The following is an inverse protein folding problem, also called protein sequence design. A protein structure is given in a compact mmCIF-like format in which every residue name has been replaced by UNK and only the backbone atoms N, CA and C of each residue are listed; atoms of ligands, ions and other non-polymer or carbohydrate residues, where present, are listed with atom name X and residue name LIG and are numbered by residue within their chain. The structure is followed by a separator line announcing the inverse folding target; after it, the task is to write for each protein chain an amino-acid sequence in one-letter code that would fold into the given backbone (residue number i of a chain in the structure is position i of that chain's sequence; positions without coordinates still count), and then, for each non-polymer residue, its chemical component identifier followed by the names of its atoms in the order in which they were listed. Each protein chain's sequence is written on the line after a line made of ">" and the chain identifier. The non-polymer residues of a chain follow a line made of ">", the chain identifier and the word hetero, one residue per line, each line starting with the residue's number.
data_IF_566773875256
#
_entry.id   IF_566773875256
#
_cell.length_a   1.000
_cell.length_b   1.000
_cell.length_c   1.000
_cell.angle_alpha   90.00
_cell.angle_beta   90.00
_cell.angle_gamma   90.00
#
_symmetry.space_group_name_H-M   'P 1'
#
loop_
_entity.id
_entity.type
_entity.pdbx_description
1 polymer ?
#
# COMPACT_ATOMS: atom_id res chain seq x y z
N UNK A 1 2.97 -2.55 -12.68
CA UNK A 1 3.94 -3.43 -11.63
C UNK A 1 2.78 -4.58 -10.98
N UNK A 2 2.81 -5.55 -11.45
CA UNK A 2 2.15 -6.79 -11.22
C UNK A 2 1.35 -6.48 -9.75
N UNK A 3 0.85 -6.97 -9.06
CA UNK A 3 0.55 -7.44 -7.73
C UNK A 3 1.30 -8.51 -6.86
N UNK A 4 1.63 -9.34 -7.87
CA UNK A 4 3.02 -10.48 -7.97
C UNK A 4 4.29 -9.81 -7.44
N UNK A 5 4.22 -8.55 -8.17
CA UNK A 5 5.96 -8.09 -8.16
C UNK A 5 6.17 -7.59 -6.93
N UNK A 6 4.93 -6.86 -6.68
CA UNK A 6 5.37 -5.74 -5.64
C UNK A 6 5.37 -6.66 -4.44
N UNK A 7 4.87 -7.97 -3.92
CA UNK A 7 4.70 -8.57 -2.59
C UNK A 7 6.29 -9.15 -3.11
N UNK A 8 6.84 -9.76 -3.94
CA UNK A 8 8.12 -10.20 -4.14
C UNK A 8 8.90 -8.99 -3.76
N UNK A 9 9.15 -8.04 -4.21
CA UNK A 9 10.09 -6.42 -3.99
C UNK A 9 10.12 -6.55 -2.61
N UNK A 10 8.80 -6.32 -1.99
CA UNK A 10 8.65 -5.69 -0.47
C UNK A 10 9.06 -7.41 0.33
N UNK A 11 8.95 -8.75 -0.01
CA UNK A 11 9.69 -9.60 0.86
C UNK A 11 11.39 -9.73 0.50
N UNK A 12 11.64 -8.99 -0.19
CA UNK A 12 13.29 -8.73 -0.49
C UNK A 12 13.37 -6.88 -0.10
N UNK A 13 13.25 -6.18 0.38
CA UNK A 13 12.81 -5.46 1.45
C UNK A 13 12.96 -5.66 3.28
N UNK A 14 11.56 -6.58 3.52
CA UNK A 14 11.84 -6.96 4.50
C UNK A 14 12.76 -8.28 4.73
N UNK A 15 13.34 -9.12 3.86
CA UNK A 15 14.44 -10.15 4.65
C UNK A 15 15.79 -8.92 4.53
N UNK A 16 16.12 -8.03 3.64
CA UNK A 16 16.98 -6.74 4.08
C UNK A 16 17.26 -6.22 5.15
N UNK A 17 16.14 -5.56 6.09
CA UNK A 17 15.76 -5.13 6.82
C UNK A 17 16.49 -6.37 7.86
N UNK A 18 15.38 -7.35 7.80
CA UNK A 18 15.83 -8.56 8.78
C UNK A 18 17.42 -8.66 8.84
N UNK A 19 18.08 -8.51 7.97
CA UNK A 19 19.94 -8.20 8.21
C UNK A 19 20.14 -7.23 8.90
N UNK A 20 19.97 -5.86 7.98
CA UNK A 20 20.34 -4.73 8.78
C UNK A 20 20.00 -4.20 9.89
N UNK A 21 18.62 -4.88 10.62
CA UNK A 21 18.51 -4.04 12.13
C UNK A 21 19.19 -5.18 12.92
N UNK A 22 19.42 -6.33 12.94
CA UNK A 22 20.48 -6.77 14.51
C UNK A 22 21.38 -5.98 13.86
N UNK A 23 22.47 -6.44 12.51
CA UNK A 23 23.64 -5.79 12.59
C UNK A 23 24.09 -4.41 13.27
N UNK A 24 23.02 -3.74 13.31
CA UNK A 24 23.46 -1.87 13.70
C UNK A 24 22.95 -2.27 15.45
N UNK A 25 21.84 -2.93 15.92
CA UNK A 25 20.97 -3.12 16.97
C UNK A 25 22.66 -3.64 18.25
N UNK A 26 23.24 -4.97 17.18
CA UNK A 26 24.04 -5.57 18.24
C UNK A 26 25.87 -4.53 18.09
N UNK A 27 25.92 -3.72 17.29
CA UNK A 27 27.04 -2.85 17.29
C UNK A 27 26.93 -1.40 17.79
N UNK A 28 25.87 -1.01 17.47
CA UNK A 28 25.73 0.47 17.99
C UNK A 28 24.81 0.49 19.41
N UNK A 29 24.59 -0.16 19.98
CA UNK A 29 24.10 -0.14 21.26
C UNK A 29 24.23 -1.12 22.75
N UNK A 30 25.35 -1.76 21.69
CA UNK A 30 26.02 -3.27 22.66
C UNK A 30 25.06 -3.94 23.32
N UNK A 31 23.93 -4.14 22.97
CA UNK A 31 22.63 -4.65 23.40
C UNK A 31 22.45 -6.78 23.21
N UNK A 32 22.54 -7.34 24.09
CA UNK A 32 22.12 -8.30 23.80
C UNK A 32 21.04 -8.80 22.54
N UNK A 33 20.87 -9.14 21.61
CA UNK A 33 19.77 -9.79 20.69
C UNK A 33 19.37 -10.63 21.13
N UNK A 34 19.17 -11.19 21.83
CA UNK A 34 18.14 -11.62 22.69
C UNK A 34 17.08 -11.09 23.79
N UNK A 35 17.37 -9.57 23.74
CA UNK A 35 16.35 -9.30 24.81
C UNK A 35 15.58 -8.11 23.59
N UNK A 36 16.05 -7.70 22.40
CA UNK A 36 14.92 -6.90 21.13
C UNK A 36 14.27 -7.56 20.24
N UNK A 37 15.01 -8.95 19.91
CA UNK A 37 14.44 -9.91 19.07
C UNK A 37 14.55 -9.34 17.29
N UNK A 38 15.44 -8.62 17.11
CA UNK A 38 15.28 -7.70 15.99
C UNK A 38 15.10 -8.27 14.91
N UNK A 39 15.45 -9.46 14.27
CA UNK A 39 14.79 -10.50 13.24
C UNK A 39 13.27 -10.41 13.13
N UNK A 40 12.76 -10.99 13.98
CA UNK A 40 11.17 -11.39 14.28
C UNK A 40 10.15 -10.23 13.77
N UNK A 41 10.51 -9.19 14.01
CA UNK A 41 10.03 -7.90 13.47
C UNK A 41 9.39 -7.75 11.86
N UNK A 42 10.64 -8.00 11.14
CA UNK A 42 10.65 -7.61 10.06
C UNK A 42 10.02 -9.17 9.15
N UNK A 43 10.06 -10.35 9.38
CA UNK A 43 9.54 -11.42 9.17
C UNK A 43 8.03 -11.38 9.33
N UNK A 44 7.45 -10.90 11.15
CA UNK A 44 6.16 -10.72 10.74
C UNK A 44 5.47 -9.93 9.97
N UNK A 45 6.61 -8.57 9.39
CA UNK A 45 5.40 -7.34 8.69
C UNK A 45 5.36 -8.05 7.14
N UNK A 46 6.58 -8.59 7.12
CA UNK A 46 6.79 -9.89 5.60
C UNK A 46 5.14 -10.78 5.68
N UNK A 47 5.30 -11.12 6.42
CA UNK A 47 3.83 -12.39 6.76
C UNK A 47 2.81 -11.90 6.73
N UNK A 48 2.75 -10.72 7.19
CA UNK A 48 1.27 -9.73 7.56
C UNK A 48 0.86 -8.88 6.09
N UNK A 49 2.06 -8.08 5.26
CA UNK A 49 1.89 -7.28 4.23
C UNK A 49 1.94 -8.39 2.74
N UNK A 50 2.76 -9.42 2.92
CA UNK A 50 2.71 -10.13 1.43
C UNK A 50 2.37 -11.81 1.94
N UNK A 51 1.47 -11.75 2.50
CA UNK A 51 1.18 -13.60 2.87
C UNK A 51 1.96 -14.55 3.10
N UNK A 52 1.42 -15.37 3.54
CA UNK A 52 2.25 -16.59 4.44
C UNK A 52 2.95 -17.48 3.71
N UNK A 53 3.10 -17.41 2.61
CA UNK A 53 4.15 -18.48 1.71
C UNK A 53 5.58 -17.55 1.49
N UNK A 54 5.27 -16.16 1.34
CA UNK A 54 6.45 -15.01 1.20
C UNK A 54 7.40 -14.50 2.68
N UNK A 55 5.85 -15.08 4.06
CA UNK A 55 6.61 -14.79 4.80
C UNK A 55 7.43 -15.98 5.58
N UNK A 56 6.99 -17.31 5.49
CA UNK A 56 7.98 -18.48 5.09
C UNK A 56 9.12 -18.30 4.74
N UNK A 57 9.19 -17.65 3.40
CA UNK A 57 10.63 -17.73 3.42
C UNK A 57 11.30 -16.96 3.38
N UNK A 58 10.87 -16.24 3.86
CA UNK A 58 11.36 -14.60 4.39
C UNK A 58 12.13 -15.08 5.65
N UNK A 59 10.99 -16.38 6.30
CA UNK A 59 11.87 -16.63 8.05
C UNK A 59 13.04 -17.57 7.97
N UNK A 60 12.88 -18.20 6.51
CA UNK A 60 13.85 -19.27 6.70
C UNK A 60 15.07 -18.46 6.12
N UNK A 61 14.82 -17.42 5.04
CA UNK A 61 16.26 -17.07 4.35
C UNK A 61 17.34 -15.97 5.14
N UNK A 62 15.84 -15.17 6.34
CA UNK A 62 16.74 -14.35 6.84
C UNK A 62 17.84 -14.53 7.59
N UNK A 63 17.80 -15.71 8.92
CA UNK A 63 18.44 -16.21 9.77
C UNK A 63 19.94 -17.00 8.58
N UNK A 64 19.81 -17.14 7.82
CA UNK A 64 20.49 -17.97 6.99
C UNK A 64 21.48 -17.30 6.47
N UNK A 65 21.16 -16.36 5.71
CA UNK A 65 21.92 -15.10 5.44
C UNK A 65 22.82 -14.36 6.48
N UNK A 66 21.66 -14.17 7.83
CA UNK A 66 22.73 -13.42 8.90
C UNK A 66 23.58 -14.18 9.52
N UNK A 67 23.58 -15.78 9.20
CA UNK A 67 24.41 -16.32 10.27
C UNK A 67 25.56 -16.46 8.76
N UNK A 68 25.56 -16.28 7.48
CA UNK A 68 26.53 -16.52 6.66
C UNK A 68 27.47 -15.50 7.04
N UNK A 69 26.65 -14.12 6.82
CA UNK A 69 27.23 -12.53 6.70
C UNK A 69 28.13 -12.05 8.00
N UNK A 70 27.15 -12.59 9.26
CA UNK A 70 27.58 -12.01 10.54
C UNK A 70 28.22 -13.08 11.55
N UNK A 71 28.15 -14.09 11.27
CA UNK A 71 28.72 -15.24 12.22
C UNK A 71 27.37 -15.33 13.41
N UNK A 72 26.42 -14.84 13.33
CA UNK A 72 25.27 -14.55 13.99
C UNK A 72 24.01 -15.39 13.50
N UNK A 73 22.95 -15.77 14.12
CA UNK A 73 23.00 -17.14 15.13
C UNK A 73 23.99 -18.01 14.58
N UNK A 74 24.57 -18.62 16.13
CA UNK A 74 25.79 -20.26 15.76
C UNK A 74 24.74 -20.69 14.81
N UNK A 75 25.74 -21.41 14.18
CA UNK A 75 25.37 -22.77 13.15
C UNK A 75 24.44 -23.53 13.66
N UNK A 76 24.94 -24.07 15.33
CA UNK A 76 24.35 -25.19 16.02
C UNK A 76 24.28 -24.35 17.38
N UNK A 77 23.27 -25.05 18.05
CA UNK A 77 21.69 -25.09 17.40
C UNK A 77 20.61 -24.15 17.30
N UNK A 78 20.93 -22.63 17.29
CA UNK A 78 20.35 -21.47 17.65
C UNK A 78 19.87 -21.26 15.94
N UNK A 79 21.02 -21.66 15.15
CA UNK A 79 20.01 -21.21 13.48
C UNK A 79 19.18 -22.26 12.67
N UNK A 80 19.25 -23.16 13.34
CA UNK A 80 17.77 -24.26 13.04
C UNK A 80 16.59 -23.47 13.93
N UNK A 81 16.95 -23.46 15.11
CA UNK A 81 15.86 -23.09 16.18
C UNK A 81 15.03 -21.88 15.85
N UNK A 82 16.14 -20.61 15.53
CA UNK A 82 15.44 -19.17 14.57
C UNK A 82 14.77 -19.39 13.33
N UNK A 83 15.45 -20.27 12.69
CA UNK A 83 14.66 -20.91 11.30
C UNK A 83 13.39 -21.34 10.83
N UNK A 84 13.21 -22.07 12.12
CA UNK A 84 12.08 -22.59 12.87
C UNK A 84 10.83 -21.86 13.04
N UNK A 85 11.29 -20.76 14.00
CA UNK A 85 10.04 -20.30 15.00
C UNK A 85 10.31 -18.74 13.55
N UNK A 86 11.00 -18.25 12.81
CA UNK A 86 11.06 -17.24 12.02
C UNK A 86 9.92 -17.39 11.00
N UNK A 87 10.35 -18.67 10.37
CA UNK A 87 9.34 -19.54 9.41
C UNK A 87 7.83 -19.96 9.68
N UNK A 88 7.42 -19.83 11.01
CA UNK A 88 5.88 -19.85 11.66
C UNK A 88 5.69 -18.68 12.00
N UNK A 89 6.27 -17.85 12.28
CA UNK A 89 5.95 -16.30 12.81
C UNK A 89 5.58 -15.65 11.17
N UNK A 90 6.37 -15.71 10.20
CA UNK A 90 5.75 -15.04 8.80
C UNK A 90 4.25 -15.93 8.18
N UNK A 91 4.66 -17.53 8.70
CA UNK A 91 3.29 -18.39 7.94
C UNK A 91 2.12 -17.76 8.46
N UNK A 92 2.13 -17.86 9.61
CA UNK A 92 0.76 -18.08 10.41
C UNK A 92 0.02 -16.55 10.66
N UNK A 93 1.29 -14.99 10.35
CA UNK A 93 0.94 -14.27 10.50
C UNK A 93 -0.03 -13.71 9.15
N UNK A 94 1.14 -14.21 8.66
CA UNK A 94 0.43 -13.98 7.07
C UNK A 94 -1.12 -14.90 6.66
N UNK A 95 -1.01 -15.88 7.43
CA UNK A 95 -2.03 -17.02 7.23
C UNK A 95 -3.60 -16.21 7.57
N UNK A 96 -3.25 -16.22 9.27
CA UNK A 96 -4.12 -15.96 9.96
C UNK A 96 -4.57 -14.13 9.62
N UNK A 97 -3.85 -13.21 9.08
CA UNK A 97 -4.09 -11.64 8.84
C UNK A 97 -4.68 -12.00 7.12
N UNK A 98 -4.07 -12.53 6.34
CA UNK A 98 -4.49 -12.26 5.16
C UNK A 98 -5.50 -13.16 4.34
N UNK A 99 -5.49 -14.27 4.80
CA UNK A 99 -6.49 -15.51 4.34
C UNK A 99 -7.80 -15.41 5.27
N UNK A 100 -7.54 -15.48 6.70
CA UNK A 100 -8.67 -15.82 7.80
C UNK A 100 -9.54 -14.09 8.07
N UNK A 101 -8.66 -13.09 7.64
CA UNK A 101 -9.16 -11.85 7.83
C UNK A 101 -9.11 -11.04 9.06
N UNK A 102 -8.44 -11.77 9.94
CA UNK A 102 -8.49 -12.11 11.48
C UNK A 102 -7.75 -10.41 11.66
N UNK A 103 -8.62 -9.53 12.85
CA UNK A 103 -7.98 -8.43 13.26
C UNK A 103 -6.04 -8.41 13.55
N UNK A 104 -5.23 -7.78 13.16
CA UNK A 104 -4.13 -7.58 13.56
C UNK A 104 -3.58 -8.08 14.85
N UNK A 105 -3.96 -7.59 16.25
CA UNK A 105 -3.66 -7.52 17.63
C UNK A 105 -3.82 -9.65 17.25
N UNK A 106 -4.91 -10.27 17.42
CA UNK A 106 -5.23 -12.05 17.40
C UNK A 106 -4.36 -12.20 16.45
N UNK A 107 -3.93 -11.67 15.16
CA UNK A 107 -3.17 -12.61 14.35
C UNK A 107 -1.89 -12.50 14.98
N UNK A 108 -1.19 -11.68 15.44
CA UNK A 108 -0.07 -11.10 16.26
C UNK A 108 0.35 -12.17 17.14
N UNK A 109 -0.61 -12.38 18.02
CA UNK A 109 -0.23 -13.38 19.41
C UNK A 109 -0.50 -14.75 19.21
N UNK A 110 -1.32 -15.32 18.15
CA UNK A 110 -1.35 -16.44 17.55
C UNK A 110 -0.45 -16.64 16.94
N UNK A 111 0.89 -15.74 16.13
CA UNK A 111 1.86 -16.14 15.30
C UNK A 111 2.57 -16.31 16.11
N UNK A 112 3.11 -15.56 17.32
CA UNK A 112 4.33 -14.93 18.65
C UNK A 112 3.93 -16.33 19.16
N UNK A 113 2.65 -16.84 19.82
CA UNK A 113 2.74 -18.48 20.33
C UNK A 113 3.25 -19.27 19.80
N UNK A 114 2.75 -19.49 18.56
CA UNK A 114 3.04 -20.32 17.89
C UNK A 114 4.34 -21.10 17.38
N UNK A 115 4.84 -19.73 17.14
CA UNK A 115 6.79 -19.75 17.42
C UNK A 115 7.59 -19.73 18.55
N UNK A 116 7.10 -19.41 19.32
CA UNK A 116 7.50 -19.36 21.21
C UNK A 116 7.81 -20.95 21.20
N UNK A 117 6.53 -21.71 20.73
CA UNK A 117 6.05 -22.95 21.22
C UNK A 117 6.91 -23.80 20.14
N UNK A 118 7.57 -23.46 19.30
CA UNK A 118 8.35 -24.36 17.94
C UNK A 118 9.79 -23.69 18.77
N UNK A 119 10.09 -22.75 18.97
CA UNK A 119 11.30 -22.46 19.25
C UNK A 119 11.45 -23.08 20.88
N UNK A 120 10.77 -23.28 21.87
CA UNK A 120 11.35 -24.65 22.70
C UNK A 120 10.76 -26.11 22.52
N UNK A 121 10.19 -26.25 21.30
CA UNK A 121 10.18 -27.62 21.03
C UNK A 121 11.50 -28.17 20.41
N UNK A 122 11.95 -27.17 19.54
CA UNK A 122 12.87 -27.83 18.46
C UNK A 122 14.00 -27.74 19.10
N UNK A 123 14.57 -26.39 19.94
CA UNK A 123 15.47 -26.37 20.99
C UNK A 123 15.80 -27.30 21.86
N UNK A 124 14.49 -28.19 22.62
CA UNK A 124 14.79 -29.06 23.09
C UNK A 124 14.83 -30.71 22.76
N UNK A 125 14.57 -30.61 21.25
CA UNK A 125 14.44 -31.87 20.47
C UNK A 125 16.27 -31.89 20.21
N UNK A 126 16.78 -30.81 19.86
CA UNK A 126 18.05 -30.51 19.51
C UNK A 126 18.73 -31.27 20.49
N UNK A 127 19.11 -30.46 22.03
CA UNK A 127 20.08 -30.42 22.96
C UNK A 127 19.94 -31.50 23.89
N UNK A 128 18.39 -32.84 23.18
CA UNK A 128 18.63 -33.73 23.35
C UNK A 128 19.36 -35.04 22.59
N UNK A 129 19.58 -34.44 21.33
CA UNK A 129 20.97 -35.13 20.94
C UNK A 129 21.85 -35.00 21.22
N UNK A 130 22.50 -33.99 22.02
CA UNK A 130 23.62 -33.66 22.55
C UNK A 130 23.79 -34.52 23.99
N UNK A 131 22.90 -35.46 24.37
CA UNK A 131 23.17 -35.56 25.18
C UNK A 131 23.31 -35.00 27.09
N UNK A 132 23.12 -33.92 27.15
CA UNK A 132 23.10 -32.95 28.18
C UNK A 132 21.69 -32.93 29.28
N UNK A 133 21.37 -33.87 29.88
CA UNK A 133 19.97 -33.16 30.52
C UNK A 133 19.94 -31.86 31.07
N UNK A 134 21.05 -31.53 31.76
CA UNK A 134 21.29 -30.39 32.58
C UNK A 134 21.04 -28.59 31.78
N UNK A 135 21.01 -29.23 29.96
CA UNK A 135 20.95 -28.02 29.89
C UNK A 135 19.60 -27.67 28.91
N UNK A 136 18.51 -28.49 29.50
CA UNK A 136 17.24 -28.43 29.15
C UNK A 136 16.04 -27.34 30.35
N UNK A 137 16.73 -27.04 31.46
CA UNK A 137 16.48 -26.01 32.38
C UNK A 137 16.99 -24.62 31.94
N UNK A 138 18.35 -24.22 30.83
CA UNK A 138 18.20 -23.23 30.32
C UNK A 138 17.35 -22.37 29.07
N UNK A 139 17.18 -23.87 28.80
CA UNK A 139 16.22 -23.25 27.63
C UNK A 139 14.88 -22.64 28.14
N UNK A 140 14.41 -22.97 29.10
CA UNK A 140 13.11 -22.07 29.72
C UNK A 140 13.74 -20.71 29.83
N UNK A 141 15.02 -20.53 30.32
CA UNK A 141 15.60 -19.22 30.34
C UNK A 141 15.51 -18.30 29.56
N UNK A 142 15.87 -18.34 28.28
CA UNK A 142 16.03 -18.17 26.83
C UNK A 142 14.32 -17.61 26.72
N UNK A 143 13.71 -18.42 26.77
CA UNK A 143 12.08 -18.07 26.55
C UNK A 143 11.65 -16.57 27.73
N UNK A 144 12.11 -16.43 28.60
CA UNK A 144 11.86 -15.73 30.08
C UNK A 144 12.58 -14.25 29.18
N UNK A 145 13.98 -14.60 28.81
CA UNK A 145 14.89 -13.13 28.27
C UNK A 145 13.97 -12.54 27.33
N UNK A 146 13.53 -13.13 26.06
CA UNK A 146 12.55 -12.57 24.87
C UNK A 146 11.30 -11.59 25.45
N UNK A 147 11.25 -12.21 26.50
CA UNK A 147 9.50 -11.15 26.65
C UNK A 147 9.29 -9.52 26.76
N UNK A 148 10.43 -8.79 26.94
CA UNK A 148 10.76 -7.51 26.64
C UNK A 148 10.36 -7.43 24.90
N UNK A 149 11.05 -8.21 24.28
CA UNK A 149 11.08 -7.91 22.71
C UNK A 149 9.50 -8.66 22.15
N UNK A 150 8.87 -9.19 22.86
CA UNK A 150 7.59 -9.23 22.38
C UNK A 150 6.73 -8.45 22.71
N UNK A 151 6.67 -7.86 24.13
CA UNK A 151 6.35 -6.33 23.83
C UNK A 151 6.08 -5.32 23.19
N UNK A 152 7.64 -4.75 22.64
CA UNK A 152 8.16 -4.66 21.53
C UNK A 152 7.27 -4.42 20.35
N UNK A 153 7.50 -5.88 19.92
CA UNK A 153 6.26 -5.97 18.93
C UNK A 153 5.03 -6.07 18.88
N UNK A 154 4.44 -6.14 19.57
CA UNK A 154 3.22 -5.82 19.87
C UNK A 154 2.64 -4.52 19.77
N UNK A 155 3.79 -3.82 20.07
CA UNK A 155 3.07 -2.21 20.15
C UNK A 155 3.60 -1.79 18.80
N UNK A 156 4.99 -1.70 17.73
CA UNK A 156 5.75 -1.62 16.87
C UNK A 156 5.26 -2.13 15.73
N UNK A 157 5.02 -3.08 15.64
CA UNK A 157 4.14 -4.37 14.30
C UNK A 157 2.99 -3.32 14.15
N UNK A 158 2.05 -3.40 14.83
CA UNK A 158 0.86 -3.04 14.17
C UNK A 158 1.04 -1.57 14.01
N UNK A 159 2.06 -0.49 14.17
CA UNK A 159 2.39 0.72 14.03
C UNK A 159 2.73 0.90 12.08
N UNK A 160 3.45 -0.06 12.38
CA UNK A 160 4.07 0.17 11.26
C UNK A 160 3.63 -0.37 10.01
N UNK A 161 2.52 -1.48 9.94
CA UNK A 161 1.36 -2.51 9.51
C UNK A 161 0.95 -0.90 8.68
N UNK A 162 0.11 -0.67 10.04
CA UNK A 162 -0.74 0.57 9.25
C UNK A 162 -0.46 1.45 8.83
N UNK A 163 0.99 1.68 8.70
CA UNK A 163 1.91 2.81 7.67
C UNK A 163 1.60 2.72 6.52
N UNK A 164 2.31 1.11 6.37
CA UNK A 164 2.58 0.51 5.04
C UNK A 164 1.20 0.52 4.27
N UNK A 165 0.04 0.05 5.66
CA UNK A 165 -1.06 -0.42 4.40
C UNK A 165 -1.84 0.92 3.93
N UNK A 166 -1.90 1.88 4.35
CA UNK A 166 -1.89 3.18 3.78
C UNK A 166 -1.06 3.72 2.41
N UNK A 167 -0.33 3.49 2.43
CA UNK A 167 0.86 3.66 1.12
C UNK A 167 0.82 2.56 0.26
N UNK A 168 0.81 1.41 0.89
CA UNK A 168 1.09 0.63 -0.38
C UNK A 168 -0.64 -0.30 -0.91
N UNK A 169 -1.42 -0.46 0.00
CA UNK A 169 -2.40 -0.87 -0.25
C UNK A 169 -4.28 -0.07 -0.23
N UNK A 170 -4.13 0.78 -0.94
CA UNK A 170 -5.34 1.58 -0.99
C UNK A 170 -6.76 0.93 -1.60
N UNK A 171 -6.76 -0.20 -1.64
CA UNK A 171 -7.95 -1.04 -1.90
C UNK A 171 -8.63 -1.49 -0.45
N UNK A 172 -7.59 -0.89 0.97
CA UNK A 172 -9.05 -1.12 2.15
C UNK A 172 -9.31 0.28 2.49
N UNK A 173 -9.46 0.74 1.66
CA UNK A 173 -10.35 1.92 1.39
C UNK A 173 -11.50 1.74 0.61
N UNK A 174 -12.69 1.13 1.41
CA UNK A 174 -13.95 0.95 0.54
C UNK A 174 -14.30 2.47 -0.01
N UNK A 175 -14.41 2.06 -1.76
CA UNK A 175 -15.06 2.51 -2.59
C UNK A 175 -15.91 2.64 -3.07
N UNK A 176 -17.15 3.45 -1.89
CA UNK A 176 -18.58 3.88 -2.23
C UNK A 176 -18.69 4.91 -3.04
N UNK A 177 -19.90 4.51 -4.26
CA UNK A 177 -20.03 5.84 -4.85
C UNK A 177 -21.08 6.88 -4.10
N UNK A 178 -20.93 8.26 -4.06
CA UNK A 178 -21.86 8.96 -3.46
C UNK A 178 -22.61 9.82 -3.90
N UNK A 179 -23.68 9.59 -2.96
CA UNK A 179 -24.98 10.38 -4.26
C UNK A 179 -24.87 11.68 -4.25
N UNK A 180 -24.66 11.79 -5.77
CA UNK A 180 -24.87 13.48 -6.48
C UNK A 180 -26.04 14.22 -6.20
N UNK A 181 -26.09 15.52 -5.26
CA UNK A 181 -27.08 16.42 -5.32
C UNK A 181 -27.39 17.10 -6.82
N UNK A 182 -27.90 16.03 -8.05
CA UNK A 182 -27.97 16.21 -9.06
C UNK A 182 -29.12 16.09 -9.59
N UNK A 183 -29.68 16.24 -10.99
CA UNK A 183 -30.80 15.48 -11.20
C UNK A 183 -30.57 13.98 -12.49
N UNK A 184 -31.26 13.29 -12.09
CA UNK A 184 -31.20 12.12 -12.61
C UNK A 184 -31.43 12.82 -14.08
N UNK A 185 -31.67 13.21 -15.21
CA UNK A 185 -31.85 13.75 -16.55
C UNK A 185 -30.89 14.83 -16.74
N UNK A 186 -30.40 15.41 -15.90
CA UNK A 186 -28.96 16.21 -16.65
C UNK A 186 -27.99 15.16 -16.64
N UNK A 187 -27.59 14.38 -15.49
CA UNK A 187 -26.65 13.55 -15.93
C UNK A 187 -26.74 12.44 -17.06
N UNK A 188 -27.91 11.75 -17.52
CA UNK A 188 -28.41 11.29 -18.28
C UNK A 188 -27.82 11.64 -19.62
N UNK A 189 -28.40 13.15 -19.95
CA UNK A 189 -28.19 13.93 -20.82
C UNK A 189 -26.64 14.05 -21.00
N UNK A 190 -25.79 14.71 -19.60
CA UNK A 190 -24.49 14.16 -20.17
C UNK A 190 -23.60 13.62 -20.40
N UNK A 191 -23.84 12.19 -20.07
CA UNK A 191 -23.67 11.05 -20.51
C UNK A 191 -23.56 10.49 -21.69
N UNK A 192 -25.07 10.93 -22.27
CA UNK A 192 -25.38 10.70 -23.98
C UNK A 192 -24.76 11.75 -24.75
N UNK A 193 -24.11 12.91 -24.20
CA UNK A 193 -22.98 13.51 -24.81
C UNK A 193 -22.20 12.90 -25.01
N UNK A 194 -20.85 12.10 -23.77
CA UNK A 194 -20.26 11.36 -23.97
C UNK A 194 -20.26 10.40 -24.57
N UNK A 195 -21.19 9.54 -24.66
CA UNK A 195 -21.42 8.17 -25.25
C UNK A 195 -21.06 8.41 -26.45
N UNK A 196 -22.15 9.26 -27.35
CA UNK A 196 -22.03 10.13 -28.42
C UNK A 196 -21.08 10.28 -29.47
N UNK A 197 -19.87 10.69 -28.56
CA UNK A 197 -18.78 11.56 -28.61
C UNK A 197 -18.60 12.70 -29.10
N UNK A 198 -19.77 13.57 -28.47
CA UNK A 198 -20.08 14.88 -28.59
C UNK A 198 -19.65 15.70 -27.74
N UNK A 199 -19.00 15.07 -26.41
CA UNK A 199 -18.42 16.09 -25.70
C UNK A 199 -17.28 14.79 -24.96
N UNK A 200 -16.38 15.38 -24.28
CA UNK A 200 -15.09 15.34 -23.54
C UNK A 200 -15.70 15.01 -22.08
N UNK A 201 -15.84 16.22 -21.87
CA UNK A 201 -15.70 16.74 -20.51
C UNK A 201 -17.63 18.01 -20.63
N UNK A 202 -18.41 17.32 -19.55
CA UNK A 202 -19.78 18.52 -19.22
C UNK A 202 -19.39 18.88 -18.23
N UNK A 203 -19.91 19.91 -17.88
CA UNK A 203 -20.32 20.59 -16.56
C UNK A 203 -22.14 20.79 -16.19
N UNK A 204 -22.13 20.42 -15.24
CA UNK A 204 -23.84 20.94 -14.85
C UNK A 204 -23.51 22.07 -13.27
N UNK A 205 -24.58 22.99 -13.31
CA UNK A 205 -24.47 23.66 -12.30
C UNK A 205 -26.12 24.49 -12.84
N UNK A 206 -26.58 24.19 -11.18
CA UNK A 206 -27.96 24.29 -10.69
C UNK A 206 -29.03 23.43 -11.36
N UNK A 207 -28.49 22.43 -11.57
CA UNK A 207 -28.97 20.74 -12.34
C UNK A 207 -29.23 21.12 -13.92
N UNK A 208 -28.48 22.26 -14.24
CA UNK A 208 -28.49 22.07 -16.05
C UNK A 208 -26.78 22.57 -16.41
N UNK A 209 -27.25 21.56 -17.68
CA UNK A 209 -25.72 21.77 -18.59
C UNK A 209 -24.98 23.37 -18.80
N UNK A 210 -24.26 23.38 -18.43
CA UNK A 210 -23.49 25.06 -18.39
C UNK A 210 -22.55 24.83 -19.53
N UNK A 211 -21.67 23.96 -19.72
CA UNK A 211 -20.47 23.54 -20.36
C UNK A 211 -20.86 22.74 -21.03
N UNK A 212 -20.20 22.42 -22.40
CA UNK A 212 -19.58 21.22 -23.39
C UNK A 212 -18.80 21.24 -23.98
N UNK A 213 -17.63 20.72 -23.70
CA UNK A 213 -16.41 20.47 -24.05
C UNK A 213 -15.75 19.13 -24.81
N UNK A 214 -15.41 19.52 -26.04
CA UNK A 214 -14.90 18.84 -27.11
C UNK A 214 -13.36 18.27 -26.37
N UNK A 215 -13.11 17.24 -26.42
CA UNK A 215 -11.35 16.94 -26.29
C UNK A 215 -10.79 15.65 -25.99
N UNK A 216 -9.76 15.19 -25.38
CA UNK A 216 -9.45 14.14 -24.77
C UNK A 216 -8.81 14.12 -23.80
N UNK A 217 -8.18 13.30 -22.85
CA UNK A 217 -7.47 13.28 -21.86
C UNK A 217 -7.98 14.57 -20.71
N UNK A 218 -7.33 15.24 -20.44
CA UNK A 218 -7.23 17.16 -19.27
C UNK A 218 -7.57 17.96 -20.36
N UNK A 219 -7.90 18.03 -21.61
CA UNK A 219 -7.71 19.15 -21.92
C UNK A 219 -9.38 20.19 -22.29
N UNK A 220 -10.68 19.08 -22.04
CA UNK A 220 -11.55 20.16 -21.50
C UNK A 220 -11.73 20.49 -20.55
N UNK A 221 -11.27 19.92 -19.61
CA UNK A 221 -11.07 20.81 -18.25
C UNK A 221 -10.36 21.62 -17.90
N UNK A 222 -8.93 21.66 -18.93
CA UNK A 222 -8.08 22.58 -19.31
C UNK A 222 -8.31 24.24 -19.47
N UNK A 223 -9.34 23.95 -20.97
CA UNK A 223 -9.93 24.85 -21.36
C UNK A 223 -10.71 25.79 -20.52
N UNK A 224 -11.66 24.81 -20.07
CA UNK A 224 -12.70 25.31 -18.69
C UNK A 224 -12.03 25.81 -17.90
N UNK A 225 -10.71 25.85 -17.64
CA UNK A 225 -9.85 26.30 -15.97
C UNK A 225 -9.28 27.87 -16.70
N UNK A 226 -8.61 27.01 -17.55
CA UNK A 226 -7.46 28.63 -18.27
C UNK A 226 -8.36 29.57 -19.05
N UNK A 227 -8.96 28.99 -20.46
CA UNK A 227 -8.99 29.70 -20.79
C UNK A 227 -10.92 30.56 -20.87
N UNK A 228 -11.25 29.70 -20.10
CA UNK A 228 -12.44 30.14 -19.57
C UNK A 228 -12.91 30.82 -17.92
N UNK A 229 -11.90 31.07 -17.70
CA UNK A 229 -11.76 31.70 -16.48
C UNK A 229 -12.72 31.13 -15.35
N UNK A 230 -12.23 29.69 -15.04
CA UNK A 230 -12.41 29.01 -14.10
C UNK A 230 -13.97 28.71 -14.11
N UNK A 231 -14.78 28.69 -15.12
CA UNK A 231 -16.07 27.84 -15.45
C UNK A 231 -16.57 26.36 -14.77
N UNK A 232 -15.54 25.98 -14.23
CA UNK A 232 -15.57 25.01 -13.15
C UNK A 232 -16.12 24.82 -12.30
N UNK A 233 -15.93 25.89 -11.51
CA UNK A 233 -16.12 26.43 -9.72
C UNK A 233 -17.00 26.31 -9.90
N UNK A 234 -17.49 25.11 -8.74
CA UNK A 234 -18.73 25.32 -7.85
C UNK A 234 -19.38 24.27 -8.63
N UNK A 235 -19.43 24.44 -9.65
CA UNK A 235 -20.09 23.11 -11.12
C UNK A 235 -20.16 21.76 -10.68
N UNK A 236 -20.94 20.81 -11.01
CA UNK A 236 -20.44 19.21 -10.97
C UNK A 236 -19.84 18.90 -12.68
N UNK A 237 -18.85 17.96 -12.67
CA UNK A 237 -18.27 17.95 -13.72
C UNK A 237 -18.38 16.16 -14.25
N UNK A 238 -18.89 15.88 -15.55
CA UNK A 238 -19.17 15.03 -15.77
C UNK A 238 -18.21 14.72 -16.95
N UNK A 239 -17.50 13.25 -17.09
CA UNK A 239 -16.49 13.55 -17.28
C UNK A 239 -15.89 11.57 -18.33
N UNK A 240 -15.67 11.33 -19.35
CA UNK A 240 -15.77 9.88 -20.02
C UNK A 240 -14.52 9.30 -19.32
N UNK A 241 -13.16 9.67 -18.36
CA UNK A 241 -12.41 9.61 -17.91
C UNK A 241 -11.77 10.41 -16.55
N UNK A 242 -11.90 9.65 -15.37
CA UNK A 242 -11.61 10.91 -14.43
C UNK A 242 -10.36 10.13 -13.51
N UNK A 243 -8.91 10.20 -14.33
CA UNK A 243 -7.97 10.16 -13.33
C UNK A 243 -7.51 11.20 -12.31
N UNK A 244 -5.88 10.21 -11.55
CA UNK A 244 -5.44 11.10 -10.46
C UNK A 244 -5.62 12.96 -10.89
N UNK A 245 -5.31 12.95 -12.57
CA UNK A 245 -5.12 14.72 -12.49
C UNK A 245 -6.08 15.05 -12.82
N UNK A 246 -6.50 14.49 -13.46
CA UNK A 246 -8.35 15.12 -13.71
C UNK A 246 -8.84 15.33 -12.12
N UNK A 247 -8.56 14.95 -11.31
CA UNK A 247 -9.29 15.07 -10.25
C UNK A 247 -8.62 16.45 -9.34
N UNK A 248 -7.24 16.43 -9.57
CA UNK A 248 -6.36 17.33 -8.72
C UNK A 248 -6.54 18.81 -9.42
N UNK A 249 -6.94 18.86 -11.10
CA UNK A 249 -7.76 20.33 -11.43
C UNK A 249 -9.11 20.19 -11.02
N UNK A 250 -9.97 19.18 -10.94
CA UNK A 250 -11.45 19.86 -10.14
C UNK A 250 -11.19 20.53 -9.01
N UNK A 251 -10.37 19.44 -7.94
CA UNK A 251 -10.47 19.81 -6.57
C UNK A 251 -9.67 21.31 -6.56
N UNK A 252 -8.54 21.74 -7.30
CA UNK A 252 -7.91 22.96 -7.67
C UNK A 252 -8.74 24.49 -8.17
N UNK A 253 -9.66 23.85 -9.31
CA UNK A 253 -10.55 24.84 -9.52
C UNK A 253 -12.07 25.09 -8.69
N UNK A 254 -12.59 23.77 -7.88
CA UNK A 254 -13.26 24.17 -6.83
C UNK A 254 -14.25 23.63 -7.31
N UNK A 255 -14.85 22.68 -7.85
CA UNK A 255 -15.79 21.84 -8.56
C UNK A 255 -16.54 21.67 -7.25
N UNK A 256 -18.10 20.89 -7.38
CA UNK A 256 -18.83 20.50 -6.06
C UNK A 256 -18.96 19.21 -6.20
N UNK A 257 -18.56 18.77 -7.45
CA UNK A 257 -18.50 17.11 -7.36
C UNK A 257 -17.93 16.69 -8.91
N UNK A 258 -18.00 15.41 -8.76
CA UNK A 258 -17.24 14.83 -10.59
C UNK A 258 -18.09 13.46 -10.22
N UNK A 259 -18.05 13.05 -11.95
CA UNK A 259 -18.85 11.62 -12.42
C UNK A 259 -17.98 11.45 -13.21
N UNK A 260 -17.57 10.38 -13.42
CA UNK A 260 -16.44 9.33 -14.35
C UNK A 260 -17.48 8.03 -14.90
N UNK A 261 -17.35 8.07 -16.42
CA UNK A 261 -17.57 6.48 -16.77
C UNK A 261 -16.62 5.35 -16.22
N UNK A 262 -15.23 6.20 -16.52
CA UNK A 262 -14.04 5.41 -15.93
C UNK A 262 -13.55 6.18 -14.96
N UNK A 263 -13.03 5.68 -13.59
CA UNK A 263 -12.40 6.44 -12.58
C UNK A 263 -11.46 5.87 -11.96
N UNK A 264 -9.91 5.97 -11.94
CA UNK A 264 -9.31 5.38 -11.41
C UNK A 264 -8.96 5.60 -9.95
N UNK A 265 -8.24 4.15 -9.23
CA UNK A 265 -9.10 4.51 -7.65
C UNK A 265 -7.57 5.45 -6.94
N UNK A 266 -6.74 5.84 -7.41
CA UNK A 266 -5.92 7.08 -7.02
C UNK A 266 -7.05 8.16 -7.24
N UNK A 267 -7.74 8.27 -8.30
CA UNK A 267 -8.45 10.09 -8.56
C UNK A 267 -9.87 9.90 -7.19
N UNK A 268 -10.06 8.36 -7.13
CA UNK A 268 -11.68 8.18 -5.99
C UNK A 268 -10.92 8.34 -4.40
N UNK A 269 -9.82 8.18 -4.25
CA UNK A 269 -9.19 8.28 -2.85
C UNK A 269 -9.00 9.91 -3.24
N UNK A 270 -8.78 10.39 -3.53
CA UNK A 270 -7.99 11.69 -3.71
C UNK A 270 -9.20 12.82 -3.25
N UNK A 271 -9.85 12.48 -3.97
CA UNK A 271 -11.45 13.07 -4.20
C UNK A 271 -12.04 13.05 -2.78
N UNK A 272 -11.94 11.77 -2.38
CA UNK A 272 -12.72 11.37 -0.96
C UNK A 272 -11.98 12.07 -0.15
N UNK A 273 -10.55 12.20 0.06
CA UNK A 273 -9.84 13.25 1.12
C UNK A 273 -9.89 14.53 1.22
N UNK A 274 -10.17 14.96 -0.02
CA UNK A 274 -10.45 16.29 -0.30
C UNK A 274 -12.30 17.03 0.23
N UNK A 275 -12.88 15.59 0.46
CA UNK A 275 -14.47 15.66 0.41
C UNK A 275 -14.77 15.89 -0.49
N UNK A 276 -14.36 15.94 -1.45
CA UNK A 276 -15.42 15.86 -3.21
C UNK A 276 -16.45 14.76 -3.01
N UNK A 277 -17.28 15.16 -3.51
CA UNK A 277 -18.80 13.93 -4.35
C UNK A 277 -18.12 13.65 -5.35
N UNK A 278 -18.09 11.99 -5.35
CA UNK A 278 -17.57 11.13 -6.34
C UNK A 278 -18.29 9.91 -6.75
N UNK A 279 -18.68 9.96 -8.56
CA UNK A 279 -19.45 8.46 -8.61
C UNK A 279 -19.00 8.54 -9.57
N UNK A 280 -19.20 7.19 -10.11
CA UNK A 280 -18.45 6.35 -11.64
C UNK A 280 -19.24 5.20 -11.79
N UNK A 281 -19.32 4.84 -13.16
CA UNK A 281 -19.36 3.50 -13.63
C UNK A 281 -18.46 2.49 -13.65
N UNK A 282 -17.44 2.39 -14.08
CA UNK A 282 -16.54 1.59 -14.12
C UNK A 282 -14.91 2.34 -13.25
N UNK A 283 -14.36 1.74 -12.17
CA UNK A 283 -13.44 1.67 -11.56
C UNK A 283 -12.39 0.89 -11.80
N UNK A 284 -10.88 1.33 -12.39
CA UNK A 284 -9.62 0.99 -12.24
C UNK A 284 -8.74 1.22 -11.68
N UNK A 285 -7.96 0.30 -11.68
CA UNK A 285 -6.46 0.59 -10.96
C UNK A 285 -5.81 1.69 -11.39
N UNK A 286 -5.46 2.34 -12.14
CA UNK A 286 -5.15 3.65 -12.94
C UNK A 286 -5.43 3.73 -14.37
N UNK A 287 -5.43 4.85 -14.77
CA UNK A 287 -5.39 5.51 -16.27
C UNK A 287 -4.52 4.52 -17.22
N UNK A 288 -4.82 4.01 -17.87
CA UNK A 288 -3.99 3.60 -18.95
C UNK A 288 -3.52 4.85 -19.97
N UNK A 289 -2.27 4.72 -20.46
CA UNK A 289 -2.08 5.93 -21.91
C UNK A 289 -2.82 5.10 -23.36
N UNK A 290 -2.43 5.83 -24.17
CA UNK A 290 -3.55 5.45 -25.38
C UNK A 290 -2.38 4.30 -26.32
N UNK A 291 -1.48 4.40 -25.85
CA UNK A 291 -0.54 3.20 -26.82
C UNK A 291 -0.82 1.58 -25.68
N UNK A 292 -1.50 1.63 -24.66
CA UNK A 292 -1.83 0.41 -23.57
C UNK A 292 -0.21 -0.37 -23.33
N UNK A 293 0.56 0.26 -22.90
CA UNK A 293 1.97 -0.10 -22.22
C UNK A 293 2.17 0.55 -21.26
N UNK A 294 1.65 1.79 -20.71
CA UNK A 294 1.81 2.04 -19.07
C UNK A 294 0.57 2.76 -18.74
N UNK A 295 1.74 3.34 -17.53
CA UNK A 295 0.32 4.34 -17.26
C UNK A 295 0.27 5.53 -17.72
N UNK A 296 -1.11 6.45 -18.04
CA UNK A 296 -1.02 7.36 -18.24
C UNK A 296 0.14 9.16 -17.86
N UNK A 297 0.83 9.41 -19.08
CA UNK A 297 1.89 10.72 -18.40
C UNK A 297 1.28 11.49 -17.49
N UNK A 298 0.08 12.02 -17.37
CA UNK A 298 -0.76 12.77 -16.73
C UNK A 298 -1.15 12.40 -15.33
N UNK A 299 -1.78 11.11 -15.29
CA UNK A 299 -1.78 10.54 -13.99
C UNK A 299 -0.68 9.96 -13.29
N UNK A 300 0.64 9.62 -13.42
CA UNK A 300 1.74 9.61 -13.25
C UNK A 300 2.45 10.80 -12.63
N UNK A 301 2.25 11.46 -13.37
CA UNK A 301 2.55 13.13 -12.65
C UNK A 301 2.65 13.54 -11.60
N UNK A 302 1.63 12.90 -10.95
CA UNK A 302 0.40 13.37 -9.70
C UNK A 302 0.37 12.17 -8.89
N UNK A 303 0.98 11.36 -9.45
CA UNK A 303 0.45 9.95 -8.31
C UNK A 303 1.11 10.15 -6.93
N UNK A 304 2.09 10.89 -6.84
CA UNK A 304 2.70 11.25 -5.45
C UNK A 304 2.24 12.41 -4.70
N UNK A 305 1.48 13.04 -5.51
CA UNK A 305 1.06 14.78 -4.68
C UNK A 305 -0.32 14.39 -4.23
N UNK A 306 -0.43 15.21 -3.41
CA UNK A 306 -1.49 15.51 -2.37
C UNK A 306 -2.02 17.07 -2.31
N UNK A 307 -1.33 17.81 -2.31
CA UNK A 307 -1.14 18.98 -2.73
C UNK A 307 -2.47 19.50 -3.56
N UNK A 308 -3.54 20.26 -3.97
CA UNK A 308 -4.27 20.46 -5.28
C UNK A 308 -3.15 22.14 -5.93
N UNK A 309 -2.46 22.79 -5.28
CA UNK A 309 -1.60 23.82 -5.71
C UNK A 309 -0.37 23.25 -6.79
N UNK A 310 0.44 22.24 -5.76
CA UNK A 310 1.38 21.72 -6.46
C UNK A 310 1.03 20.80 -7.57
N UNK A 311 -0.14 19.89 -7.28
CA UNK A 311 -0.53 18.65 -8.32
C UNK A 311 -0.84 19.64 -9.47
N UNK A 312 -1.74 20.83 -9.85
CA UNK A 312 -1.93 22.09 -10.76
C UNK A 312 -0.37 22.19 -11.58
N UNK A 313 0.53 22.68 -10.81
CA UNK A 313 1.80 23.10 -11.31
C UNK A 313 2.25 21.68 -12.37
N UNK A 314 2.47 21.04 -11.34
CA UNK A 314 2.99 19.52 -12.12
C UNK A 314 2.78 18.98 -13.55
N UNK A 315 0.68 18.91 -13.42
CA UNK A 315 0.30 18.83 -14.64
C UNK A 315 0.62 19.54 -15.72
N UNK A 316 0.62 20.91 -15.63
CA UNK A 316 1.11 22.35 -16.50
C UNK A 316 2.58 21.89 -17.19
N UNK A 317 3.40 21.61 -16.11
CA UNK A 317 4.77 21.19 -16.60
C UNK A 317 4.77 19.88 -17.26
N UNK A 318 4.06 18.91 -17.00
CA UNK A 318 3.85 17.61 -17.90
C UNK A 318 3.62 17.98 -19.63
N UNK A 319 2.51 18.66 -19.23
CA UNK A 319 1.60 19.37 -20.52
C UNK A 319 2.93 19.92 -21.37
N UNK A 320 3.90 20.91 -21.36
CA UNK A 320 4.57 21.33 -21.99
C UNK A 320 5.86 20.41 -22.63
N UNK A 321 6.15 19.68 -21.30
CA UNK A 321 7.23 18.56 -22.07
C UNK A 321 6.33 17.90 -23.19
N UNK A 322 5.53 17.48 -22.86
CA UNK A 322 4.81 16.58 -23.88
C UNK A 322 3.94 17.11 -25.20
N UNK A 323 4.00 18.47 -24.87
CA UNK A 323 3.92 19.23 -26.58
C UNK A 323 5.20 19.75 -27.35
N UNK A 324 6.37 19.52 -26.36
CA UNK A 324 7.47 20.15 -27.03
C UNK A 324 8.36 18.77 -27.49
N UNK A 325 7.87 17.48 -27.30
CA UNK A 325 8.16 16.35 -27.34
C UNK A 325 7.45 16.04 -28.62
N UNK A 326 6.07 16.26 -29.03
CA UNK A 326 5.21 16.25 -30.39
C UNK A 326 5.74 17.22 -31.39
N UNK A 327 6.37 18.14 -31.30
CA UNK A 327 6.79 19.91 -32.09
C UNK A 327 8.26 19.49 -32.59
#
# INVERSE_FOLDING_TARGET
>A
MTERIKKIVLAGLFTALGLVIPFFAGHSFGMRGTVFLPMHLPVLLCGLTCGPKLGFVCGIVTPFLSSIMTGMPSAFPMLPVLAFELSLYGMISGWTYRIKKMPIYPSLICSITAGRITNGLVLAFLLSLEGGTFKVLSAGYSVLTGLPGVMIQLITVPVILKYIEGKINPETVEFNVDELDLPDRSLAEARDLIASGKAGCVTINEGMITDIEEGRGISPLMSLYIEKDNRLKGTFVVDKVIGKAAAVICVFAGVRGVFGELMSKPAAIYLKEKNIPRSWTELAENIINRQKDGICPMEFSVLDEDDPEKGFKKICATLEKISANNS
#
